data_IF_423892556467
#
_entry.id   IF_423892556467
#
_cell.length_a   1.000
_cell.length_b   1.000
_cell.length_c   1.000
_cell.angle_alpha   90.00
_cell.angle_beta   90.00
_cell.angle_gamma   90.00
#
_symmetry.space_group_name_H-M   'P 1'
#
loop_
_entity.id
_entity.type
_entity.pdbx_description
1 polymer ?
#
# COMPACT_ATOMS: atom_id res chain seq x y z
N UNK A 1 10.50 -12.89 21.68
CA UNK A 1 10.15 -12.93 21.08
C UNK A 1 10.57 -12.42 20.67
N UNK A 2 10.82 -12.83 20.07
CA UNK A 2 10.58 -12.67 19.70
C UNK A 2 11.16 -12.68 18.66
N UNK A 3 11.56 -12.33 18.59
CA UNK A 3 11.74 -12.46 17.77
C UNK A 3 11.93 -11.23 17.25
N UNK A 4 11.73 -10.85 17.48
CA UNK A 4 11.94 -10.50 16.65
C UNK A 4 12.20 -9.73 15.52
N UNK A 5 12.42 -10.01 15.09
CA UNK A 5 12.94 -9.56 14.13
C UNK A 5 12.24 -10.15 13.00
N UNK A 6 11.68 -10.66 13.17
CA UNK A 6 11.79 -10.45 12.10
C UNK A 6 11.37 -9.99 11.21
N UNK A 7 10.69 -10.57 10.23
CA UNK A 7 10.56 -10.35 8.98
C UNK A 7 9.15 -9.74 9.10
N UNK A 8 8.46 -8.45 8.54
CA UNK A 8 6.80 -8.18 8.55
C UNK A 8 6.26 -8.99 8.02
N UNK A 9 5.01 -9.46 7.91
CA UNK A 9 4.35 -10.56 7.12
C UNK A 9 3.78 -9.11 5.85
N UNK A 10 2.65 -10.23 4.99
CA UNK A 10 2.60 -9.24 4.01
C UNK A 10 1.12 -8.30 4.84
N UNK A 11 0.60 -9.11 5.81
CA UNK A 11 -0.34 -8.39 6.57
C UNK A 11 -0.29 -7.09 7.54
N UNK A 12 0.89 -7.20 8.12
CA UNK A 12 1.55 -6.23 9.13
C UNK A 12 1.85 -5.06 7.78
N UNK A 13 2.50 -5.00 6.65
CA UNK A 13 2.85 -4.44 5.84
C UNK A 13 1.26 -3.44 5.35
N UNK A 14 0.57 -4.71 5.23
CA UNK A 14 -1.03 -3.74 4.65
C UNK A 14 -1.09 -2.87 5.69
N UNK A 15 -1.16 -3.45 6.75
CA UNK A 15 -1.66 -2.57 8.26
C UNK A 15 -0.82 -1.19 7.68
N UNK A 16 0.13 -1.06 8.34
CA UNK A 16 1.51 0.13 8.03
C UNK A 16 1.10 0.84 6.51
N UNK A 17 0.90 0.23 5.94
CA UNK A 17 0.46 1.06 4.63
C UNK A 17 -1.01 1.37 4.86
N UNK A 18 -2.14 0.96 5.08
CA UNK A 18 -3.22 1.66 5.51
C UNK A 18 -3.10 2.63 6.52
N UNK A 19 -2.27 2.96 7.51
CA UNK A 19 -2.35 3.57 8.53
C UNK A 19 -1.52 4.98 7.61
N UNK A 20 -0.69 4.90 6.90
CA UNK A 20 0.43 5.81 6.15
C UNK A 20 -0.73 6.50 5.38
N UNK A 21 -1.68 6.12 4.81
CA UNK A 21 -2.80 6.64 3.59
C UNK A 21 -3.59 7.98 4.53
N UNK A 22 -3.63 8.13 6.05
CA UNK A 22 -4.28 8.78 6.50
C UNK A 22 -3.32 10.50 6.78
N UNK A 23 -2.16 10.06 6.42
CA UNK A 23 -1.72 11.40 6.02
C UNK A 23 -1.51 11.95 4.87
N UNK A 24 -2.11 11.17 3.60
CA UNK A 24 -2.50 12.04 2.40
C UNK A 24 -3.78 12.93 2.64
N UNK A 25 -3.35 13.71 1.28
CA UNK A 25 -4.31 15.03 1.35
C UNK A 25 -5.73 14.34 -0.26
N UNK A 26 -6.58 14.85 -0.05
CA UNK A 26 -7.13 15.24 -0.73
C UNK A 26 -7.17 15.07 -1.80
N UNK A 27 -7.32 14.01 -3.21
CA UNK A 27 -6.61 14.68 -4.62
C UNK A 27 -5.24 14.07 -5.08
N UNK A 28 -4.60 13.72 -3.88
CA UNK A 28 -3.07 13.13 -3.92
C UNK A 28 -3.13 11.90 -4.28
N UNK A 29 -2.23 11.32 -5.42
CA UNK A 29 -2.38 10.05 -6.20
C UNK A 29 -1.15 9.42 -5.87
N UNK A 30 -1.19 8.61 -5.80
CA UNK A 30 0.03 7.54 -5.00
C UNK A 30 0.27 5.83 -5.36
N UNK A 31 1.22 5.47 -4.79
CA UNK A 31 1.40 4.04 -5.66
C UNK A 31 1.40 3.40 -4.05
N UNK A 32 1.51 2.12 -3.63
CA UNK A 32 1.51 1.39 -2.73
C UNK A 32 3.25 1.67 -1.99
N UNK A 33 3.98 2.13 -3.25
CA UNK A 33 4.86 1.73 -2.83
C UNK A 33 5.59 3.15 -1.90
N UNK A 34 5.04 4.11 -2.18
CA UNK A 34 5.18 5.54 -2.08
C UNK A 34 4.82 5.62 -0.09
N UNK A 35 4.04 4.77 0.36
CA UNK A 35 3.65 4.74 1.40
C UNK A 35 4.77 3.77 2.64
N UNK A 36 5.47 3.46 1.75
CA UNK A 36 7.25 3.43 2.33
C UNK A 36 8.13 4.22 2.29
N UNK A 37 9.33 3.74 3.08
CA UNK A 37 10.64 4.65 2.81
C UNK A 37 11.14 3.81 2.05
N UNK A 38 11.68 4.28 1.05
CA UNK A 38 13.06 3.31 -0.13
C UNK A 38 13.65 2.61 0.16
N UNK A 39 14.51 2.37 1.62
CA UNK A 39 15.01 1.28 1.61
C UNK A 39 14.25 0.26 2.24
N UNK A 40 12.70 0.57 2.82
CA UNK A 40 11.84 -0.55 3.71
C UNK A 40 11.32 -1.33 2.29
N UNK A 41 10.81 -0.52 1.51
CA UNK A 41 10.23 -1.31 0.10
C UNK A 41 11.27 -2.22 -0.81
N UNK A 42 12.49 -1.32 -0.48
CA UNK A 42 13.89 -2.21 -1.08
C UNK A 42 13.75 -3.44 -0.36
N UNK A 43 13.64 -3.63 0.75
CA UNK A 43 13.46 -4.61 1.75
C UNK A 43 12.48 -6.36 1.32
N UNK A 44 11.36 -5.33 0.82
CA UNK A 44 10.35 -6.55 0.54
C UNK A 44 10.63 -7.05 0.07
N UNK A 45 10.61 -8.43 -0.10
CA UNK A 45 10.65 -9.77 -1.39
C UNK A 45 9.44 -9.49 -2.45
N UNK A 46 9.89 -9.72 -3.80
CA UNK A 46 9.15 -9.70 -4.76
C UNK A 46 7.61 -10.06 -4.47
N UNK A 47 7.47 -11.34 -3.85
CA UNK A 47 6.19 -12.04 -3.75
C UNK A 47 5.64 -11.49 -2.81
N UNK A 48 5.85 -10.69 -1.71
CA UNK A 48 5.06 -9.99 -0.65
C UNK A 48 4.61 -8.81 -0.93
N UNK A 49 5.58 -7.99 -1.99
CA UNK A 49 4.95 -6.89 -2.61
C UNK A 49 3.93 -7.07 -3.61
N UNK A 50 3.85 -8.33 -4.23
CA UNK A 50 2.71 -8.36 -5.29
C UNK A 50 1.39 -8.75 -4.60
N UNK A 51 1.84 -9.54 -3.32
CA UNK A 51 0.96 -10.21 -2.29
C UNK A 51 0.50 -8.65 -2.00
N UNK A 52 1.44 -7.98 -0.88
CA UNK A 52 0.63 -6.38 -0.50
C UNK A 52 0.00 -5.70 -1.65
N UNK A 53 0.51 -5.95 -3.15
CA UNK A 53 -0.52 -4.66 -3.89
C UNK A 53 -1.67 -5.48 -4.31
N UNK A 54 -2.14 -6.43 -3.95
CA UNK A 54 -3.32 -7.11 -4.24
C UNK A 54 -4.16 -7.27 -2.93
N UNK A 55 -3.44 -7.28 -1.69
CA UNK A 55 -4.14 -6.92 -0.33
C UNK A 55 -4.96 -5.69 -0.37
N UNK A 56 -4.17 -4.40 -0.65
CA UNK A 56 -4.23 -3.35 -0.56
C UNK A 56 -5.11 -2.96 -1.55
N UNK A 57 -5.80 -3.51 -2.83
CA UNK A 57 -6.64 -3.19 -3.95
C UNK A 57 -7.83 -3.77 -3.07
N UNK A 58 -7.60 -5.03 -2.84
CA UNK A 58 -9.22 -5.21 -2.23
C UNK A 58 -9.35 -4.60 -1.03
N UNK A 59 -8.62 -4.40 -0.28
CA UNK A 59 -9.29 -3.32 1.00
C UNK A 59 -9.90 -2.43 0.39
N UNK A 60 -9.33 -1.60 -0.72
CA UNK A 60 -9.43 -0.37 -1.37
C UNK A 60 -11.43 -0.49 -1.93
N UNK A 61 -11.56 -1.51 -2.38
CA UNK A 61 -12.54 -2.18 -2.94
C UNK A 61 -13.52 -2.82 -1.63
N UNK A 62 -13.15 -2.96 -1.05
CA UNK A 62 -14.30 -3.52 0.24
C UNK A 62 -14.28 -2.81 1.65
N UNK A 63 -13.85 -1.78 1.72
CA UNK A 63 -13.99 -1.31 3.36
C UNK A 63 -14.34 0.48 3.06
N UNK A 64 -15.06 0.62 1.87
CA UNK A 64 -15.37 1.55 1.76
C UNK A 64 -15.01 2.94 2.35
N UNK A 65 -12.97 3.06 2.09
CA UNK A 65 -12.53 3.85 2.53
C UNK A 65 -12.78 4.92 1.00
N UNK A 66 -11.79 6.27 1.43
CA UNK A 66 -11.84 7.20 0.64
C UNK A 66 -10.88 7.33 -0.55
N UNK A 67 -9.99 5.93 -0.75
CA UNK A 67 -9.15 5.89 -2.06
C UNK A 67 -9.73 5.26 -2.97
N UNK A 68 -10.18 5.46 -4.30
CA UNK A 68 -9.69 5.32 -5.53
C UNK A 68 -9.14 4.24 -5.92
N UNK A 69 -9.16 3.29 -6.48
CA UNK A 69 -7.95 2.98 -8.25
C UNK A 69 -8.18 3.78 -9.16
N UNK A 70 -7.06 4.22 -9.68
CA UNK A 70 -7.05 4.76 -11.13
C UNK A 70 -6.49 3.79 -11.73
N UNK A 71 -6.38 4.50 -13.26
CA UNK A 71 -5.09 3.97 -13.91
C UNK A 71 -3.96 3.50 -13.75
N UNK A 72 -3.31 2.37 -14.51
CA UNK A 72 -2.05 1.79 -13.79
C UNK A 72 -1.17 2.58 -14.63
N UNK A 73 0.28 2.54 -13.94
CA UNK A 73 1.57 3.17 -14.77
C UNK A 73 1.64 2.34 -16.12
N UNK A 74 2.64 2.72 -16.78
CA UNK A 74 3.10 1.98 -17.82
C UNK A 74 4.21 1.11 -17.24
N UNK A 75 4.41 0.58 -16.06
CA UNK A 75 5.20 -0.10 -15.43
C UNK A 75 4.20 -0.95 -15.15
N UNK A 76 3.31 -1.06 -15.34
CA UNK A 76 1.67 -1.77 -14.55
C UNK A 76 1.64 -2.04 -13.31
N UNK A 77 1.32 -0.81 -12.50
CA UNK A 77 1.43 -0.39 -10.95
C UNK A 77 0.47 0.11 -10.49
N UNK A 78 -0.86 -0.67 -10.07
CA UNK A 78 -1.64 0.35 -10.06
C UNK A 78 -2.07 1.51 -9.10
N UNK A 79 -2.31 2.65 -9.73
CA UNK A 79 -2.15 4.05 -8.91
C UNK A 79 -3.24 4.23 -7.93
N UNK A 80 -3.49 5.38 -7.36
CA UNK A 80 -4.69 5.19 -6.27
C UNK A 80 -4.81 7.00 -6.09
N UNK A 81 -5.87 7.14 -5.90
CA UNK A 81 -6.41 8.72 -5.42
C UNK A 81 -7.24 9.03 -4.44
N UNK A 82 -6.81 9.79 -3.51
CA UNK A 82 -7.67 9.82 -2.50
C UNK A 82 -8.66 10.92 -2.68
N UNK A 83 -10.38 10.40 -2.66
CA UNK A 83 -10.85 11.24 -3.00
C UNK A 83 -11.68 12.15 -1.46
N UNK A 84 -12.17 12.96 -2.18
CA UNK A 84 -12.73 14.24 -0.89
C UNK A 84 -13.98 13.38 -0.66
N UNK A 85 -14.45 12.02 -0.60
CA UNK A 85 -15.45 11.43 0.22
C UNK A 85 -15.13 10.71 1.45
#
# INVERSE_FOLDING_TARGET
>A
QRGGHEMATANDLLARAIDETKHLHTNEIFLVRDLFKGYEWNRISRSDRLLLGTLFLNYVHTSGTRLKPIEKTSSGQQKYKVSSN
#
